data_IF_952598487516
#
_entry.id   IF_952598487516
#
_cell.length_a   1.000
_cell.length_b   1.000
_cell.length_c   1.000
_cell.angle_alpha   90.00
_cell.angle_beta   90.00
_cell.angle_gamma   90.00
#
_symmetry.space_group_name_H-M   'P 1'
#
loop_
_entity.id
_entity.type
_entity.pdbx_description
1 polymer ?
#
# COMPACT_ATOMS: atom_id res chain seq x y z
N UNK A 1 3.59 17.77 -0.39
CA UNK A 1 4.09 17.58 0.45
C UNK A 1 4.63 16.16 0.70
N UNK A 2 5.34 15.98 1.40
CA UNK A 2 5.21 14.36 1.85
C UNK A 2 5.11 14.86 3.73
N UNK A 3 4.22 13.57 3.94
CA UNK A 3 3.53 13.57 5.28
C UNK A 3 3.60 11.94 5.94
N UNK A 4 4.61 11.97 6.73
CA UNK A 4 4.74 10.88 7.64
C UNK A 4 4.10 10.62 9.24
N UNK A 5 3.61 9.63 9.55
CA UNK A 5 3.41 9.14 11.41
C UNK A 5 4.20 8.75 11.75
N UNK A 6 4.85 9.06 13.02
CA UNK A 6 5.74 8.56 14.52
C UNK A 6 5.00 7.96 15.33
N UNK A 7 5.81 7.43 16.11
CA UNK A 7 5.05 7.24 17.30
C UNK A 7 4.24 8.44 18.63
N UNK A 8 5.03 9.57 18.27
CA UNK A 8 4.41 10.47 19.19
C UNK A 8 3.70 11.40 18.29
N UNK A 9 3.08 11.41 16.68
CA UNK A 9 2.09 12.03 16.11
C UNK A 9 2.76 12.04 14.44
N UNK A 10 1.94 12.86 14.04
CA UNK A 10 2.67 12.84 12.60
C UNK A 10 3.40 14.42 12.14
N UNK A 11 3.93 14.63 10.65
CA UNK A 11 4.97 15.53 10.68
C UNK A 11 4.79 15.63 9.18
N UNK A 12 5.35 16.98 8.46
CA UNK A 12 6.27 16.88 6.67
C UNK A 12 7.42 16.52 6.94
N UNK A 13 8.06 15.59 6.00
CA UNK A 13 9.45 15.68 5.37
C UNK A 13 9.92 16.95 4.57
N UNK A 14 10.70 17.53 5.01
CA UNK A 14 11.21 18.48 4.34
C UNK A 14 12.98 18.68 4.34
N UNK A 15 13.57 17.73 2.70
CA UNK A 15 14.98 17.47 2.78
C UNK A 15 15.12 16.25 3.72
N UNK A 16 16.08 16.62 4.72
CA UNK A 16 17.16 15.49 5.73
C UNK A 16 16.06 15.46 6.89
N UNK A 17 15.02 16.51 7.00
CA UNK A 17 14.10 16.86 8.40
C UNK A 17 12.89 16.13 8.01
N UNK A 18 12.53 16.04 9.56
CA UNK A 18 10.96 16.11 9.93
C UNK A 18 10.57 17.29 10.76
N UNK A 19 8.98 17.77 10.40
CA UNK A 19 8.60 18.98 10.68
C UNK A 19 7.50 18.12 11.09
N UNK A 20 7.26 18.31 12.96
CA UNK A 20 5.99 18.02 13.90
C UNK A 20 5.16 18.67 13.41
N UNK A 21 3.99 18.24 12.98
CA UNK A 21 2.51 18.88 12.78
C UNK A 21 1.69 18.78 13.45
N UNK A 22 1.76 17.76 14.29
CA UNK A 22 0.79 17.32 15.35
C UNK A 22 0.70 15.75 16.01
N UNK A 23 -0.58 15.27 16.51
CA UNK A 23 -0.73 14.11 17.18
C UNK A 23 -1.38 13.18 16.22
N UNK A 24 -2.45 13.39 15.29
CA UNK A 24 -3.29 12.55 14.31
C UNK A 24 -3.23 12.98 12.84
N UNK A 25 -2.72 12.14 11.94
CA UNK A 25 -2.43 12.85 10.60
C UNK A 25 -4.13 12.69 10.40
N UNK A 26 -5.12 11.42 10.89
CA UNK A 26 -6.69 11.59 10.36
C UNK A 26 -7.27 12.84 11.28
N UNK A 27 -7.12 13.28 11.78
CA UNK A 27 -7.90 14.50 12.30
C UNK A 27 -7.28 15.14 11.28
N UNK A 28 -5.73 15.64 11.32
CA UNK A 28 -5.47 16.81 10.52
C UNK A 28 -5.87 16.62 8.84
N UNK A 29 -6.48 15.28 8.40
CA UNK A 29 -6.87 15.55 7.12
C UNK A 29 -8.41 15.89 6.81
N UNK A 30 -9.45 15.68 8.46
CA UNK A 30 -10.62 16.22 8.69
C UNK A 30 -10.35 17.59 9.03
N UNK A 31 -9.74 18.15 9.41
CA UNK A 31 -9.73 19.62 9.98
C UNK A 31 -9.16 20.49 9.48
N UNK A 32 -7.49 20.04 8.88
CA UNK A 32 -6.61 21.08 8.48
C UNK A 32 -6.04 21.78 9.40
N UNK A 33 -6.14 21.03 11.12
CA UNK A 33 -5.38 21.77 11.62
C UNK A 33 -4.01 21.64 12.41
N UNK A 34 -2.97 22.04 12.03
CA UNK A 34 -1.88 21.47 12.23
C UNK A 34 -0.88 22.63 13.47
N UNK A 35 0.40 22.18 14.31
CA UNK A 35 1.02 23.31 14.74
C UNK A 35 2.25 22.56 14.75
N UNK A 36 3.51 23.46 13.83
CA UNK A 36 4.58 23.41 13.73
C UNK A 36 5.42 23.38 14.56
N UNK A 37 6.35 22.37 14.99
CA UNK A 37 7.14 21.70 15.98
C UNK A 37 8.41 22.19 16.03
N UNK A 38 9.71 21.89 16.94
CA UNK A 38 10.65 22.25 16.23
C UNK A 38 11.11 20.73 15.18
N UNK A 39 11.94 21.22 14.28
CA UNK A 39 12.43 20.70 13.27
C UNK A 39 13.36 19.38 14.20
N UNK A 40 13.14 18.01 13.18
CA UNK A 40 14.43 17.08 13.67
C UNK A 40 14.72 16.24 12.99
N UNK A 41 16.18 15.83 12.57
CA UNK A 41 16.56 15.14 12.06
C UNK A 41 16.18 13.92 11.02
N UNK A 42 16.06 13.58 10.01
CA UNK A 42 15.70 12.51 9.44
C UNK A 42 15.64 10.73 9.63
N UNK A 43 16.77 11.04 9.64
CA UNK A 43 17.47 9.64 10.70
C UNK A 43 17.39 9.73 11.83
N UNK A 44 17.35 10.09 12.66
CA UNK A 44 16.94 10.41 13.98
C UNK A 44 14.97 9.96 14.58
N UNK A 45 14.57 9.82 13.43
CA UNK A 45 12.91 9.67 13.60
C UNK A 45 12.20 8.02 13.15
N UNK A 46 11.42 7.47 14.16
CA UNK A 46 10.98 6.30 13.58
C UNK A 46 9.93 6.62 12.90
N UNK A 47 9.24 6.15 11.61
CA UNK A 47 8.47 6.33 10.80
C UNK A 47 7.86 5.20 10.64
N UNK A 48 6.63 5.53 11.06
CA UNK A 48 5.22 4.47 11.03
C UNK A 48 4.76 4.53 9.80
N UNK A 49 3.74 3.58 9.10
CA UNK A 49 2.85 3.99 8.19
C UNK A 49 2.43 5.38 7.81
N UNK A 50 2.05 5.90 7.11
CA UNK A 50 1.59 7.26 6.80
C UNK A 50 -0.24 7.56 7.53
N UNK A 51 -0.91 6.36 7.28
CA UNK A 51 -1.80 6.13 8.55
C UNK A 51 -1.88 4.81 8.94
N UNK A 52 -0.62 4.94 10.22
CA UNK A 52 -0.86 3.65 11.14
C UNK A 52 -2.47 3.11 11.17
N UNK A 53 -3.39 3.33 11.35
CA UNK A 53 -4.76 3.11 11.86
C UNK A 53 -5.47 3.39 10.87
N UNK A 54 -5.60 3.20 9.64
CA UNK A 54 -6.79 2.87 8.79
C UNK A 54 -8.25 2.74 9.01
N UNK A 55 -9.37 3.36 8.87
CA UNK A 55 -10.82 2.99 9.38
C UNK A 55 -11.13 1.89 8.58
N UNK A 56 -11.15 1.64 7.43
CA UNK A 56 -10.71 0.92 6.23
C UNK A 56 -9.28 0.89 5.39
N UNK A 57 -9.47 -0.54 5.36
CA UNK A 57 -8.45 -0.98 4.01
C UNK A 57 -9.28 -1.60 2.75
N UNK A 58 -10.05 -1.41 2.07
CA UNK A 58 -10.29 -1.57 0.07
C UNK A 58 -8.88 -1.59 -0.48
N UNK A 59 -8.89 -2.70 -1.05
CA UNK A 59 -8.01 -3.71 -2.00
C UNK A 59 -8.87 -3.89 -3.13
N UNK A 60 -8.16 -3.65 -4.36
CA UNK A 60 -8.74 -4.34 -5.63
C UNK A 60 -7.35 -5.30 -6.16
N UNK A 61 -8.09 -6.40 -6.56
CA UNK A 61 -7.73 -7.79 -7.20
C UNK A 61 -7.64 -7.46 -8.88
N UNK A 62 -6.60 -8.35 -9.02
CA UNK A 62 -6.76 -8.11 -10.83
C UNK A 62 -7.14 -6.81 -11.67
N UNK A 63 -6.51 -6.02 -11.47
CA UNK A 63 -6.33 -4.37 -11.62
C UNK A 63 -5.12 -4.01 -12.61
N UNK A 64 -4.08 -5.03 -13.52
CA UNK A 64 -3.10 -4.43 -14.58
C UNK A 64 -3.73 -5.06 -15.67
N UNK A 65 -3.30 -4.64 -16.76
CA UNK A 65 -3.50 -5.42 -17.74
C UNK A 65 -2.52 -6.30 -18.45
N UNK A 66 -1.43 -6.35 -17.76
CA UNK A 66 -0.02 -7.08 -17.96
C UNK A 66 -0.29 -7.94 -17.16
N UNK A 67 -0.89 -7.63 -16.22
CA UNK A 67 -0.77 -8.95 -15.02
C UNK A 67 -2.30 -9.44 -15.35
N UNK A 68 -2.74 -9.39 -16.17
CA UNK A 68 -4.06 -10.26 -16.63
C UNK A 68 -3.39 -11.01 -17.69
N UNK A 69 -2.66 -10.64 -18.41
CA UNK A 69 -2.04 -10.92 -19.63
C UNK A 69 -1.28 -12.21 -19.09
N UNK A 70 -0.39 -12.05 -18.12
CA UNK A 70 0.84 -12.60 -17.36
C UNK A 70 -0.09 -14.11 -16.79
N UNK A 71 -1.67 -13.79 -15.85
CA UNK A 71 -2.24 -14.76 -15.24
C UNK A 71 -3.12 -15.86 -16.71
N UNK A 72 -3.31 -15.58 -17.44
CA UNK A 72 -4.26 -15.86 -18.27
C UNK A 72 -5.61 -15.60 -17.79
N UNK A 73 -5.87 -14.21 -17.00
CA UNK A 73 -7.03 -13.78 -16.65
C UNK A 73 -8.03 -13.01 -17.36
N UNK A 74 -9.37 -12.93 -17.65
CA UNK A 74 -10.24 -11.98 -18.34
C UNK A 74 -9.85 -11.14 -17.63
N UNK A 75 -10.20 -10.04 -18.44
CA UNK A 75 -10.46 -8.74 -17.56
C UNK A 75 -11.73 -8.25 -17.04
N UNK A 76 -11.74 -8.18 -15.98
CA UNK A 76 -13.23 -8.44 -14.93
C UNK A 76 -13.78 -6.70 -15.58
N UNK A 77 -15.26 -7.21 -15.57
CA UNK A 77 -16.37 -5.62 -16.35
C UNK A 77 -16.04 -4.35 -15.16
N UNK A 78 -15.93 -4.96 -13.73
CA UNK A 78 -15.58 -4.41 -12.43
C UNK A 78 -14.75 -4.73 -11.72
N UNK A 79 -14.63 -3.89 -10.71
CA UNK A 79 -13.13 -3.94 -9.67
C UNK A 79 -13.45 -4.96 -8.82
N UNK A 80 -13.13 -6.67 -8.44
CA UNK A 80 -12.77 -7.72 -7.53
C UNK A 80 -12.75 -6.53 -6.27
N UNK A 81 -13.01 -6.52 -5.15
CA UNK A 81 -12.93 -5.74 -4.23
C UNK A 81 -12.67 -6.97 -2.98
N UNK A 82 -11.47 -6.85 -2.11
CA UNK A 82 -11.66 -7.25 -0.84
C UNK A 82 -11.05 -6.20 0.04
N UNK A 83 -10.84 -6.88 0.98
CA UNK A 83 -10.06 -5.70 2.28
C UNK A 83 -8.89 -6.50 3.01
N UNK A 84 -8.01 -5.95 3.65
CA UNK A 84 -6.81 -6.25 4.68
C UNK A 84 -7.49 -5.35 6.32
N UNK A 85 -7.14 -6.08 7.28
CA UNK A 85 -7.30 -5.18 8.75
C UNK A 85 -6.09 -4.68 9.03
N UNK A 86 -6.78 -3.32 10.07
CA UNK A 86 -5.63 -2.66 10.72
C UNK A 86 -4.20 -3.63 11.44
N UNK A 87 -4.58 -5.06 11.55
CA UNK A 87 -3.52 -5.66 12.37
C UNK A 87 -2.40 -5.80 11.11
N UNK A 88 -2.73 -5.73 9.85
CA UNK A 88 -1.95 -6.04 8.60
C UNK A 88 -0.93 -4.60 8.18
N UNK A 89 -1.39 -3.64 8.82
CA UNK A 89 -0.74 -2.72 8.41
C UNK A 89 0.71 -2.54 9.77
N UNK A 90 1.87 -2.19 8.26
CA UNK A 90 3.28 -1.70 9.02
C UNK A 90 3.95 -0.72 8.12
N UNK A 91 4.73 0.11 9.10
CA UNK A 91 5.73 0.88 8.43
C UNK A 91 6.64 0.48 7.84
N UNK A 92 7.50 1.81 7.41
CA UNK A 92 8.96 1.07 6.66
C UNK A 92 9.76 0.92 8.21
N UNK A 93 10.67 -0.22 7.49
CA UNK A 93 11.47 -0.73 7.99
C UNK A 93 11.04 -2.06 8.68
N UNK A 94 9.78 -1.60 9.21
CA UNK A 94 9.37 -3.56 10.25
C UNK A 94 9.47 -4.45 9.66
N UNK A 95 9.51 -5.24 10.24
CA UNK A 95 9.32 -6.87 9.94
C UNK A 95 7.88 -7.40 9.66
N UNK A 96 8.09 -8.26 8.24
CA UNK A 96 6.99 -8.53 7.50
C UNK A 96 6.76 -9.92 8.46
N UNK A 97 6.13 -10.35 9.02
CA UNK A 97 6.48 -11.63 9.76
C UNK A 97 5.24 -12.82 9.06
N UNK A 98 6.07 -13.55 9.14
CA UNK A 98 5.11 -15.11 8.42
C UNK A 98 5.24 -16.19 9.03
N UNK A 99 3.56 -16.23 9.49
CA UNK A 99 3.82 -17.36 10.51
C UNK A 99 3.52 -18.32 9.63
N UNK A 100 4.06 -19.80 10.41
CA UNK A 100 4.42 -20.88 10.60
C UNK A 100 3.50 -22.09 9.04
N UNK A 101 2.05 -21.43 9.53
CA UNK A 101 1.17 -22.24 8.64
C UNK A 101 1.22 -21.45 7.09
N UNK A 102 2.06 -20.41 6.57
CA UNK A 102 2.09 -20.09 5.61
C UNK A 102 3.32 -20.62 4.89
N UNK A 103 3.13 -21.23 3.75
CA UNK A 103 4.13 -22.29 3.02
C UNK A 103 4.48 -21.38 1.82
N UNK A 104 3.67 -20.08 1.32
CA UNK A 104 3.67 -19.44 -0.03
C UNK A 104 3.63 -18.45 -0.20
N UNK A 105 4.17 -17.68 1.26
CA UNK A 105 4.52 -15.60 0.95
C UNK A 105 4.50 -15.48 -0.10
N UNK A 106 4.11 -14.13 -0.53
CA UNK A 106 3.94 -13.44 -1.88
C UNK A 106 3.51 -11.82 -1.92
N UNK A 107 4.80 -11.15 -2.73
CA UNK A 107 4.98 -9.75 -2.88
C UNK A 107 4.03 -9.14 -3.38
N UNK A 108 3.65 -7.80 -4.00
CA UNK A 108 2.57 -7.20 -4.13
C UNK A 108 3.04 -6.02 -4.51
N UNK A 109 3.42 -5.20 -5.11
CA UNK A 109 3.83 -3.83 -4.88
C UNK A 109 2.82 -2.87 -5.70
N UNK A 110 2.18 -1.92 -4.53
CA UNK A 110 1.12 -1.65 -5.51
C UNK A 110 0.91 -0.23 -5.16
N UNK A 111 0.28 0.89 -6.07
CA UNK A 111 0.22 2.20 -5.30
C UNK A 111 -1.19 2.43 -4.51
N UNK A 112 -0.96 2.81 -3.54
CA UNK A 112 -2.00 3.34 -2.31
C UNK A 112 -2.59 4.92 -2.42
N UNK A 113 -3.70 4.91 -2.23
CA UNK A 113 -4.65 6.08 -2.39
C UNK A 113 -5.19 6.69 -0.80
N UNK A 114 -4.44 7.09 -0.30
CA UNK A 114 -5.06 7.85 1.14
C UNK A 114 -6.62 8.64 0.79
N UNK A 115 -7.62 8.48 1.34
CA UNK A 115 -8.66 9.60 1.34
C UNK A 115 -8.37 10.62 1.68
N UNK A 116 -9.01 11.83 1.74
CA UNK A 116 -8.50 12.85 2.55
C UNK A 116 -9.53 13.65 3.06
N UNK A 117 -11.07 13.21 2.03
CA UNK A 117 -12.23 14.27 2.21
C UNK A 117 -13.65 13.05 2.24
N UNK A 118 -14.29 12.85 2.88
CA UNK A 118 -15.40 12.13 2.79
C UNK A 118 -16.17 11.95 1.24
N UNK A 119 -16.10 10.99 1.09
CA UNK A 119 -16.77 10.23 -0.62
C UNK A 119 -17.85 9.14 -0.34
N UNK A 120 -18.70 9.76 -0.74
CA UNK A 120 -20.44 9.07 -1.25
C UNK A 120 -20.96 9.37 -2.48
N UNK A 121 -20.61 8.23 -3.11
CA UNK A 121 -21.95 8.34 -4.60
C UNK A 121 -20.95 9.26 -5.03
N UNK A 122 -19.78 9.21 -5.28
CA UNK A 122 -19.21 10.53 -5.96
C UNK A 122 -18.53 10.29 -7.77
N UNK A 123 -18.42 11.15 -8.72
CA UNK A 123 -18.60 10.88 -9.85
C UNK A 123 -16.68 10.68 -9.83
N UNK A 124 -16.53 10.16 -10.87
CA UNK A 124 -15.13 9.87 -11.27
C UNK A 124 -14.52 10.99 -11.71
N UNK A 125 -15.17 11.97 -12.12
CA UNK A 125 -14.66 13.44 -12.56
C UNK A 125 -14.25 14.08 -11.18
N UNK A 126 -14.67 13.58 -10.01
CA UNK A 126 -14.62 14.52 -8.67
C UNK A 126 -13.99 13.81 -8.03
N UNK A 127 -13.85 12.79 -8.02
CA UNK A 127 -12.94 11.56 -7.31
C UNK A 127 -11.70 11.44 -6.40
N UNK A 128 -10.83 12.48 -7.19
CA UNK A 128 -9.47 12.63 -7.03
C UNK A 128 -9.54 14.03 -6.23
N UNK A 129 -10.36 14.74 -6.50
CA UNK A 129 -10.69 15.81 -5.40
C UNK A 129 -10.85 15.27 -4.24
N UNK A 130 -11.39 14.32 -3.55
CA UNK A 130 -11.47 13.28 -2.24
C UNK A 130 -9.99 12.97 -1.80
N UNK A 131 -8.59 12.56 -2.22
CA UNK A 131 -7.93 12.66 -2.02
C UNK A 131 -6.71 13.18 -1.65
N UNK A 132 -6.39 12.75 -0.29
CA UNK A 132 -5.35 13.53 0.75
C UNK A 132 -3.90 12.93 -0.04
N UNK A 133 -3.50 12.02 -0.39
CA UNK A 133 -2.66 11.54 -1.18
C UNK A 133 -2.36 10.19 -1.34
N UNK A 134 -0.77 9.78 -1.91
CA UNK A 134 -0.41 8.71 -2.65
C UNK A 134 1.06 7.72 -1.78
N UNK A 135 1.14 6.12 -1.50
CA UNK A 135 2.17 5.99 -0.93
C UNK A 135 2.17 4.78 -1.27
N UNK A 136 3.65 4.17 -1.45
CA UNK A 136 4.05 2.48 -1.74
C UNK A 136 3.29 1.96 -0.97
N UNK A 137 2.78 0.42 -1.04
CA UNK A 137 2.19 -0.75 -0.40
C UNK A 137 2.84 -1.96 -1.18
N UNK A 138 2.53 -2.67 -0.09
CA UNK A 138 2.96 -4.13 -0.59
C UNK A 138 1.87 -5.27 -0.05
N UNK A 139 0.74 -5.60 -0.86
CA UNK A 139 -0.23 -6.50 -0.59
C UNK A 139 0.83 -7.74 -0.30
N UNK A 140 0.93 -7.92 0.66
CA UNK A 140 1.75 -9.46 1.13
C UNK A 140 0.30 -10.47 1.25
N UNK A 141 0.87 -11.67 0.42
CA UNK A 141 0.05 -12.55 0.50
C UNK A 141 0.20 -13.95 0.41
N UNK A 142 -0.43 -14.54 1.48
CA UNK A 142 -0.44 -16.10 1.70
C UNK A 142 -1.22 -16.79 0.63
N UNK A 143 -0.52 -17.23 -0.67
CA UNK A 143 -1.41 -17.86 -1.64
C UNK A 143 -1.98 -19.49 -1.22
N UNK A 144 -1.13 -19.93 -1.00
CA UNK A 144 -1.87 -21.44 -0.04
C UNK A 144 -2.74 -21.19 0.92
N UNK A 145 -2.92 -19.85 1.18
CA UNK A 145 -4.36 -19.22 2.36
C UNK A 145 -5.20 -19.03 0.96
N UNK A 146 -4.93 -17.86 0.50
CA UNK A 146 -5.96 -17.33 -0.59
C UNK A 146 -6.94 -17.97 -1.01
N UNK A 147 -6.17 -18.94 -1.30
CA UNK A 147 -7.02 -20.19 -2.61
C UNK A 147 -7.80 -21.14 -2.27
N UNK A 148 -7.75 -20.97 -0.69
CA UNK A 148 -8.37 -22.48 0.37
C UNK A 148 -10.45 -21.66 -0.27
N UNK A 149 -10.39 -20.72 -0.33
CA UNK A 149 -11.75 -20.69 -0.10
C UNK A 149 -12.18 -19.48 -1.47
N UNK A 150 -13.28 -19.16 -1.96
CA UNK A 150 -13.85 -18.14 -2.75
C UNK A 150 -13.55 -16.73 -2.45
N UNK A 151 -13.22 -16.33 -1.15
CA UNK A 151 -13.01 -14.98 0.30
C UNK A 151 -11.16 -15.44 0.61
N UNK A 152 -10.74 -14.76 0.35
CA UNK A 152 -9.28 -14.05 -0.02
C UNK A 152 -8.46 -13.78 1.44
N UNK A 153 -9.60 -13.51 2.60
CA UNK A 153 -9.14 -12.87 3.35
C UNK A 153 -8.19 -13.65 4.19
N UNK A 154 -7.82 -14.96 4.44
CA UNK A 154 -7.37 -15.42 4.98
C UNK A 154 -5.99 -15.82 4.80
N UNK A 155 -5.65 -15.11 3.21
CA UNK A 155 -4.21 -14.79 2.68
C UNK A 155 -3.89 -13.53 3.03
N UNK A 156 -4.64 -13.11 3.25
CA UNK A 156 -4.48 -11.35 3.05
C UNK A 156 -4.62 -10.45 4.13
N UNK A 157 -5.38 -10.64 5.11
CA UNK A 157 -5.66 -10.14 6.15
C UNK A 157 -4.27 -10.55 7.47
N UNK A 158 -3.59 -11.12 6.98
CA UNK A 158 -2.48 -11.69 8.39
C UNK A 158 -1.68 -10.04 8.75
N UNK A 159 -1.36 -10.39 10.02
CA UNK A 159 -0.79 -9.70 10.76
C UNK A 159 0.82 -9.04 10.08
N UNK A 160 1.23 -7.74 10.36
CA UNK A 160 1.90 -7.23 8.84
C UNK A 160 2.29 -7.12 7.67
N UNK A 161 0.96 -7.94 6.73
CA UNK A 161 1.06 -8.15 5.45
C UNK A 161 0.40 -6.83 4.65
N UNK A 162 0.12 -6.26 5.50
CA UNK A 162 0.49 -4.66 4.41
C UNK A 162 1.49 -3.71 5.16
N UNK A 163 2.77 -3.75 4.73
CA UNK A 163 3.58 -2.43 4.39
C UNK A 163 3.02 -1.57 3.64
N UNK A 164 3.34 -0.28 4.87
CA UNK A 164 2.73 0.99 3.73
C UNK A 164 3.69 1.99 4.34
N UNK A 165 3.95 2.44 3.19
CA UNK A 165 4.74 3.90 3.58
C UNK A 165 5.86 4.25 2.30
N UNK A 166 7.09 5.12 2.15
CA UNK A 166 7.30 5.46 3.44
C UNK A 166 6.80 6.54 4.09
N UNK A 167 5.81 7.10 2.99
CA UNK A 167 5.42 8.72 3.42
C UNK A 167 3.66 8.65 2.71
N UNK A 168 3.16 9.77 2.87
CA UNK A 168 2.15 9.82 1.71
C UNK A 168 2.81 11.31 1.47
N UNK A 169 2.42 11.14 0.09
CA UNK A 169 2.80 12.22 -1.07
C UNK A 169 1.33 12.99 -1.40
N UNK A 170 1.10 14.26 -0.99
CA UNK A 170 0.28 15.49 -1.43
C UNK A 170 0.13 15.09 -2.65
N UNK A 171 -1.56 15.15 -3.80
CA UNK A 171 -1.90 15.18 -5.08
C UNK A 171 -0.58 16.63 -6.14
N UNK A 172 -0.71 17.30 -5.30
CA UNK A 172 0.02 18.45 -5.88
C UNK A 172 1.81 18.42 -6.21
N UNK A 173 2.39 17.17 -5.39
CA UNK A 173 3.62 16.73 -5.82
C UNK A 173 3.78 15.53 -6.92
N UNK A 174 2.36 14.54 -6.18
CA UNK A 174 2.51 13.77 -7.44
C UNK A 174 2.19 14.09 -8.82
N UNK A 175 1.10 14.69 -8.69
CA UNK A 175 0.27 15.52 -10.09
C UNK A 175 -0.93 14.67 -10.56
N UNK A 176 -0.72 13.79 -11.70
CA UNK A 176 -1.26 13.06 -12.48
C UNK A 176 -0.76 11.42 -11.97
N UNK A 177 -1.56 10.47 -10.74
CA UNK A 177 -1.22 9.10 -10.57
C UNK A 177 -1.28 7.80 -11.86
N UNK A 178 -1.49 8.49 -12.83
CA UNK A 178 -1.19 7.94 -14.31
C UNK A 178 0.49 8.14 -14.54
N UNK A 179 1.07 7.09 -15.44
CA UNK A 179 1.90 7.20 -15.92
C UNK A 179 3.42 7.03 -14.90
N UNK A 180 3.06 6.12 -13.69
CA UNK A 180 4.16 6.04 -12.37
C UNK A 180 4.75 5.20 -12.64
N UNK A 181 6.15 5.19 -12.58
CA UNK A 181 6.94 3.79 -12.96
C UNK A 181 6.48 3.00 -11.51
N UNK A 182 6.55 1.77 -11.46
CA UNK A 182 6.27 0.99 -9.91
C UNK A 182 7.01 -0.07 -10.24
N UNK A 183 7.90 -0.49 -8.79
CA UNK A 183 8.85 -1.72 -9.22
C UNK A 183 8.65 -2.08 -7.78
N UNK A 184 9.20 -3.87 -7.99
CA UNK A 184 9.08 -4.31 -6.73
C UNK A 184 10.82 -5.00 -6.74
N UNK A 185 11.64 -5.05 -5.66
CA UNK A 185 12.63 -5.59 -5.75
C UNK A 185 13.16 -6.25 -4.54
N UNK A 186 13.66 -7.76 -4.42
CA UNK A 186 13.96 -8.66 -3.82
C UNK A 186 15.51 -8.64 -3.25
N UNK A 187 16.23 -8.26 -2.15
CA UNK A 187 18.02 -7.95 -2.21
C UNK A 187 18.49 -7.16 -3.33
N UNK A 188 17.50 -6.49 -3.91
CA UNK A 188 17.87 -5.73 -4.80
C UNK A 188 17.56 -6.13 -6.37
N UNK A 189 17.30 -7.61 -6.59
CA UNK A 189 16.89 -7.77 -7.87
C UNK A 189 15.25 -7.48 -8.10
N UNK A 190 14.97 -6.73 -9.77
CA UNK A 190 13.86 -6.53 -9.73
C UNK A 190 12.95 -7.82 -9.56
N UNK A 191 12.01 -7.74 -9.41
CA UNK A 191 11.00 -8.76 -9.43
C UNK A 191 9.63 -8.36 -10.13
N UNK A 192 9.16 -7.07 -10.15
CA UNK A 192 8.17 -6.52 -10.85
C UNK A 192 8.42 -5.32 -11.18
N UNK A 193 8.64 -4.38 -12.73
CA UNK A 193 8.56 -3.38 -13.38
C UNK A 193 7.80 -2.97 -14.04
N UNK A 194 6.66 -2.51 -13.96
CA UNK A 194 5.66 -1.94 -14.52
C UNK A 194 5.26 -0.15 -14.71
N UNK A 195 3.91 0.08 -15.13
CA UNK A 195 3.90 1.88 -14.97
C UNK A 195 2.15 1.54 -14.47
N UNK A 196 1.65 2.46 -13.69
CA UNK A 196 0.50 2.69 -13.37
C UNK A 196 -0.83 3.22 -14.34
N UNK A 197 0.05 3.44 -16.03
CA UNK A 197 -1.27 3.20 -17.37
C UNK A 197 -1.46 1.90 -16.99
N UNK A 198 -1.14 1.14 -16.90
CA UNK A 198 -1.17 -0.21 -16.97
C UNK A 198 -2.55 -0.82 -16.18
N UNK A 199 -2.95 -0.01 -15.06
CA UNK A 199 -4.36 -0.28 -14.59
C UNK A 199 -5.35 -0.20 -15.44
N UNK A 200 -6.44 -1.19 -15.00
CA UNK A 200 -7.61 -1.56 -15.77
C UNK A 200 -8.62 -0.59 -15.37
N UNK A 201 -8.93 -0.44 -14.23
CA UNK A 201 -9.51 0.71 -13.17
C UNK A 201 -9.04 2.14 -13.41
N UNK A 202 -8.44 3.10 -13.38
CA UNK A 202 -7.79 3.90 -12.60
C UNK A 202 -8.65 4.49 -11.23
N UNK A 203 -7.35 5.67 -10.96
CA UNK A 203 -7.69 5.70 -9.09
C UNK A 203 -9.24 5.97 -9.26
N UNK A 204 -9.35 7.02 -9.97
CA UNK A 204 -10.80 7.94 -9.91
C UNK A 204 -11.86 6.76 -10.45
N UNK A 205 -12.21 6.06 -11.16
CA UNK A 205 -12.89 4.89 -11.45
C UNK A 205 -12.65 4.40 -9.82
N UNK A 206 -11.57 3.48 -9.64
CA UNK A 206 -12.11 2.98 -8.25
C UNK A 206 -12.36 3.43 -6.59
N UNK A 207 -12.13 5.10 -6.56
CA UNK A 207 -12.86 5.92 -6.00
C UNK A 207 -14.15 5.79 -5.95
N UNK A 208 -14.69 5.77 -7.28
CA UNK A 208 -16.29 6.71 -7.68
C UNK A 208 -16.91 5.18 -7.51
N UNK A 209 -16.59 3.72 -8.05
CA UNK A 209 -17.16 2.90 -7.99
C UNK A 209 -17.17 2.40 -6.11
N UNK A 210 -16.13 2.28 -5.52
CA UNK A 210 -16.29 2.19 -3.91
C UNK A 210 -17.19 3.03 -3.60
N UNK A 211 -17.34 3.92 -3.91
CA UNK A 211 -18.14 5.19 -3.08
C UNK A 211 -19.89 5.11 -3.03
N UNK A 212 -20.12 4.13 -4.19
CA UNK A 212 -21.56 3.81 -4.65
C UNK A 212 -22.03 3.38 -3.42
N UNK A 213 -21.36 2.34 -2.65
CA UNK A 213 -21.41 1.52 -1.76
C UNK A 213 -20.96 1.46 -0.44
N UNK A 214 -20.12 1.95 -0.60
CA UNK A 214 -19.12 1.39 1.21
C UNK A 214 -18.62 3.71 0.74
N UNK A 215 -18.78 4.20 1.95
CA UNK A 215 -18.46 5.32 2.20
C UNK A 215 -16.99 5.38 2.51
N UNK A 216 -16.35 6.14 1.84
CA UNK A 216 -14.83 6.37 1.80
C UNK A 216 -14.53 7.21 3.11
N UNK A 217 -13.95 7.66 4.15
CA UNK A 217 -13.90 8.50 5.03
C UNK A 217 -11.82 8.64 4.87
N UNK A 218 -11.96 10.11 5.87
CA UNK A 218 -10.64 10.50 5.87
C UNK A 218 -9.64 9.42 6.74
N UNK A 219 -8.38 9.37 6.07
CA UNK A 219 -7.38 8.43 6.66
C UNK A 219 -7.76 6.30 6.24
N UNK A 220 -9.09 6.73 5.23
CA UNK A 220 -9.26 5.32 4.56
C UNK A 220 -8.29 5.13 3.70
N UNK A 221 -7.76 3.55 2.98
CA UNK A 221 -6.68 3.41 2.26
C UNK A 221 -7.27 2.55 1.19
N UNK A 222 -6.51 2.81 -0.10
CA UNK A 222 -7.23 1.96 -1.39
C UNK A 222 -6.19 1.17 -1.48
N UNK A 223 -5.80 -0.22 -2.11
CA UNK A 223 -4.61 -0.31 -2.48
C UNK A 223 -5.22 -1.04 -3.68
N UNK A 224 -4.47 -0.31 -4.74
CA UNK A 224 -4.93 -0.40 -6.49
C UNK A 224 -5.08 -1.48 -7.00
N UNK A 225 -4.22 -2.57 -6.90
CA UNK A 225 -4.02 -3.59 -7.59
C UNK A 225 -2.12 -3.89 -7.94
N UNK A 226 -1.51 -5.25 -8.38
CA UNK A 226 -0.35 -5.04 -8.25
C UNK A 226 0.21 -5.45 -9.93
N UNK A 227 1.05 -4.77 -10.34
CA UNK A 227 1.59 -5.27 -11.71
C UNK A 227 2.25 -6.88 -11.97
N UNK A 228 2.82 -7.36 -13.30
CA UNK A 228 3.22 -8.54 -13.43
C UNK A 228 4.45 -8.66 -12.73
N UNK A 229 4.66 -9.86 -12.41
CA UNK A 229 6.27 -10.40 -11.71
C UNK A 229 6.23 -10.89 -10.41
N UNK A 230 5.22 -11.11 -9.70
CA UNK A 230 4.15 -11.92 -8.64
C UNK A 230 4.85 -13.02 -8.84
N UNK A 231 5.38 -13.82 -7.36
CA UNK A 231 6.20 -15.18 -7.43
C UNK A 231 5.47 -16.15 -7.48
N UNK A 232 3.72 -16.06 -7.55
CA UNK A 232 3.25 -17.71 -8.13
C UNK A 232 3.04 -17.41 -9.55
N UNK A 233 2.83 -16.49 -10.09
CA UNK A 233 3.61 -16.88 -11.78
C UNK A 233 4.86 -16.88 -12.30
N UNK A 234 5.43 -16.75 -11.19
CA UNK A 234 6.81 -17.06 -11.92
C UNK A 234 7.28 -18.56 -12.17
N UNK A 235 7.97 -18.92 -13.38
CA UNK A 235 8.17 -20.54 -13.71
C UNK A 235 10.28 -20.65 -13.39
N UNK A 236 10.63 -21.40 -11.77
CA UNK A 236 9.65 -21.68 -11.32
C UNK A 236 8.97 -20.78 -9.91
N UNK A 237 7.88 -20.95 -10.07
CA UNK A 237 7.48 -20.32 -8.72
C UNK A 237 8.03 -19.87 -7.61
N UNK A 238 8.14 -18.33 -7.02
CA UNK A 238 9.41 -18.11 -5.94
C UNK A 238 8.28 -17.38 -5.18
N UNK A 239 8.86 -17.67 -3.28
CA UNK A 239 8.20 -17.46 -2.33
C UNK A 239 9.52 -16.75 -1.74
N UNK A 240 8.72 -15.86 -0.69
CA UNK A 240 9.44 -15.19 0.25
C UNK A 240 10.12 -16.35 1.28
N UNK A 241 11.69 -16.18 1.45
CA UNK A 241 12.13 -16.37 2.36
C UNK A 241 12.91 -15.46 3.30
N UNK A 242 13.33 -15.95 4.61
CA UNK A 242 13.72 -15.75 5.99
C UNK A 242 14.53 -14.44 5.87
N UNK A 243 14.66 -13.38 6.00
CA UNK A 243 15.87 -12.50 5.74
C UNK A 243 15.73 -11.71 4.99
N UNK A 244 14.71 -11.92 3.65
CA UNK A 244 15.10 -11.27 2.41
C UNK A 244 14.46 -9.78 2.69
N UNK A 245 15.02 -8.81 2.08
CA UNK A 245 14.21 -7.22 2.04
C UNK A 245 13.66 -7.29 0.51
N UNK A 246 12.36 -6.73 1.04
CA UNK A 246 11.47 -6.40 0.24
C UNK A 246 11.37 -4.68 0.03
N UNK A 247 11.68 -4.59 -1.17
CA UNK A 247 11.48 -3.00 -2.02
C UNK A 247 10.24 -2.49 -2.55
N UNK A 248 9.68 -2.06 -2.05
CA UNK A 248 8.59 -1.01 -3.44
C UNK A 248 8.64 0.33 -3.63
N UNK A 249 9.15 0.64 -5.26
CA UNK A 249 9.28 1.58 -5.39
C UNK A 249 8.37 2.33 -6.10
N UNK A 250 7.82 3.24 -6.17
CA UNK A 250 7.28 4.12 -7.48
C UNK A 250 7.89 5.71 -7.26
N UNK A 251 7.52 6.13 -8.73
CA UNK A 251 7.91 7.42 -8.94
C UNK A 251 7.09 8.70 -8.19
N UNK A 252 8.56 9.73 -8.04
CA UNK A 252 7.39 10.34 -7.32
C UNK A 252 6.82 10.51 -6.15
N UNK A 253 7.05 9.35 -5.34
CA UNK A 253 6.16 8.47 -3.67
C UNK A 253 7.57 8.07 -3.24
N UNK A 254 8.46 6.93 -3.65
CA UNK A 254 9.69 7.15 -2.98
C UNK A 254 9.73 5.65 -3.07
N UNK A 255 11.02 4.95 -1.78
CA UNK A 255 11.11 3.56 -1.65
C UNK A 255 10.50 2.98 -0.07
N UNK A 256 9.67 1.89 -0.14
CA UNK A 256 9.50 1.35 0.92
C UNK A 256 9.98 0.02 1.36
N UNK A 257 10.70 -0.35 2.49
CA UNK A 257 11.67 -1.74 2.35
C UNK A 257 11.61 -2.23 3.78
N UNK A 258 10.85 -3.19 3.74
CA UNK A 258 10.60 -4.04 4.97
C UNK A 258 11.49 -5.78 4.59
N UNK A 259 11.52 -6.19 6.02
CA UNK A 259 12.22 -7.26 5.94
C UNK A 259 11.09 -8.30 6.50
N UNK A 260 11.45 -9.57 5.34
CA UNK A 260 10.45 -10.96 6.02
C UNK A 260 11.19 -11.53 6.70
N UNK A 261 10.22 -11.72 7.87
CA UNK A 261 10.74 -12.83 9.04
C UNK A 261 9.76 -13.95 9.28
N UNK A 262 10.26 -15.23 8.55
CA UNK A 262 9.51 -16.85 8.91
C UNK A 262 9.66 -17.12 10.33
N UNK A 263 8.58 -17.02 11.25
CA UNK A 263 8.06 -17.69 12.11
C UNK A 263 8.34 -19.47 12.26
N UNK A 264 9.46 -20.06 12.75
CA UNK A 264 9.03 -21.18 12.31
C UNK A 264 10.63 -21.86 11.96
N UNK A 265 11.64 -20.97 11.95
CA UNK A 265 12.86 -21.54 11.28
C UNK A 265 13.75 -21.44 12.84
N UNK A 266 13.38 -22.29 13.66
CA UNK A 266 14.17 -22.23 15.16
C UNK A 266 14.91 -23.64 14.74
N UNK A 267 15.66 -24.05 15.13
CA UNK A 267 16.80 -25.18 14.68
C UNK A 267 16.57 -26.13 15.53
N UNK A 268 15.90 -27.32 15.09
CA UNK A 268 15.85 -28.60 16.04
C UNK A 268 17.16 -29.02 15.71
#
# INVERSE_FOLDING_TARGET
MKLASTPTGFGRIEGDAFLPMGDDIVRYLETGDSSDGPMVPLVDVHLLAPVPRPGKVVCVGLNYRDHAEETGQAIPDEPVLFSKFVNSVVGPGADVVVPRVVTQPDYEAELAVVIGRRARDVSSSEALAHVAGYTCANDVSARDLQFRSSQWLLGKAIDSFLPLGPWMVTPDEVGDPRGLAIRCAIDGDVVQDSCTDQMIFEVADLIAFISRTITLEPGDVIATGTPPGVGMARTPQRWLQDGERMTVEIERIGALTNRVRLTGGGSG
#
